data_IF_751758773750
#
_entry.id   IF_751758773750
#
_cell.length_a   1.000
_cell.length_b   1.000
_cell.length_c   1.000
_cell.angle_alpha   90.00
_cell.angle_beta   90.00
_cell.angle_gamma   90.00
#
_symmetry.space_group_name_H-M   'P 1'
#
loop_
_entity.id
_entity.type
_entity.pdbx_description
1 polymer ?
#
# COMPACT_ATOMS: atom_id res chain seq x y z
N UNK A 1 -23.98 -62.35 -32.28
CA UNK A 1 -25.78 -62.57 -31.63
C UNK A 1 -25.83 -60.55 -31.26
N UNK A 2 -27.20 -60.54 -31.83
CA UNK A 2 -27.68 -59.36 -31.84
C UNK A 2 -28.06 -59.03 -30.24
N UNK A 3 -27.49 -57.35 -29.77
CA UNK A 3 -29.00 -56.73 -29.48
C UNK A 3 -28.47 -54.78 -29.56
N UNK A 4 -29.16 -54.50 -30.32
CA UNK A 4 -29.80 -53.01 -30.64
C UNK A 4 -30.30 -52.53 -29.05
N UNK A 5 -29.92 -52.16 -27.90
CA UNK A 5 -30.96 -50.86 -27.48
C UNK A 5 -30.53 -49.43 -27.57
N UNK A 6 -31.19 -48.37 -28.39
CA UNK A 6 -31.12 -46.85 -27.80
C UNK A 6 -32.51 -46.64 -27.69
N UNK A 7 -32.59 -45.83 -26.57
CA UNK A 7 -33.63 -45.14 -26.14
C UNK A 7 -33.94 -43.82 -24.96
N UNK A 8 -33.25 -42.89 -24.92
CA UNK A 8 -33.86 -41.93 -24.08
C UNK A 8 -34.55 -42.33 -22.31
N UNK A 9 -33.68 -41.38 -21.99
CA UNK A 9 -34.43 -41.32 -20.54
C UNK A 9 -34.55 -39.80 -20.19
N UNK A 10 -36.07 -39.45 -20.20
CA UNK A 10 -36.21 -37.37 -20.45
C UNK A 10 -35.51 -37.16 -18.81
N UNK A 11 -34.89 -36.15 -18.34
CA UNK A 11 -34.32 -35.62 -16.99
C UNK A 11 -35.13 -34.37 -17.18
N UNK A 12 -36.40 -34.61 -16.11
CA UNK A 12 -36.75 -32.96 -15.50
C UNK A 12 -36.60 -32.83 -14.30
N UNK A 13 -35.25 -31.99 -14.34
CA UNK A 13 -34.91 -30.74 -13.23
C UNK A 13 -36.07 -30.10 -12.85
N UNK A 14 -36.36 -30.28 -11.83
CA UNK A 14 -37.20 -29.16 -11.35
C UNK A 14 -36.18 -27.83 -10.78
N UNK A 15 -35.95 -26.70 -11.55
CA UNK A 15 -34.99 -25.66 -10.97
C UNK A 15 -36.37 -24.67 -10.19
N UNK A 16 -36.31 -24.77 -8.85
CA UNK A 16 -36.92 -23.81 -7.81
C UNK A 16 -36.06 -22.69 -7.94
N UNK A 17 -36.38 -21.47 -8.94
CA UNK A 17 -35.73 -20.07 -9.11
C UNK A 17 -36.61 -19.42 -8.08
N UNK A 18 -36.44 -19.55 -6.78
CA UNK A 18 -36.05 -18.73 -5.79
C UNK A 18 -35.40 -16.76 -6.04
N UNK A 19 -36.11 -16.18 -6.54
CA UNK A 19 -35.86 -14.96 -6.80
C UNK A 19 -35.94 -13.94 -5.28
N UNK A 20 -34.96 -13.83 -5.10
CA UNK A 20 -34.49 -13.00 -3.97
C UNK A 20 -33.58 -11.67 -4.79
N UNK A 21 -34.68 -10.42 -5.04
CA UNK A 21 -34.72 -8.87 -5.18
C UNK A 21 -33.58 -8.84 -4.38
N UNK A 22 -32.09 -8.99 -4.20
CA UNK A 22 -31.58 -8.09 -4.13
C UNK A 22 -31.31 -6.97 -5.06
N UNK A 23 -31.80 -5.61 -4.25
CA UNK A 23 -31.73 -4.79 -4.73
C UNK A 23 -29.69 -4.30 -4.75
N UNK A 24 -28.95 -4.16 -6.26
CA UNK A 24 -27.68 -3.90 -6.04
C UNK A 24 -28.00 -2.03 -5.31
N UNK A 25 -27.19 -1.83 -4.08
CA UNK A 25 -26.65 -0.77 -3.90
C UNK A 25 -25.26 -0.15 -5.21
N UNK A 26 -26.21 0.68 -6.12
CA UNK A 26 -25.69 1.24 -7.26
C UNK A 26 -24.37 2.27 -6.46
N UNK A 27 -23.64 1.69 -6.04
CA UNK A 27 -22.72 3.12 -5.66
C UNK A 27 -22.05 3.41 -6.82
N UNK A 28 -23.60 4.53 -7.31
CA UNK A 28 -23.15 5.56 -8.47
C UNK A 28 -21.54 6.19 -8.83
N UNK A 29 -20.72 5.18 -9.07
CA UNK A 29 -19.60 5.86 -9.99
C UNK A 29 -20.11 7.16 -10.72
N UNK A 30 -19.93 7.95 -10.86
CA UNK A 30 -19.79 9.34 -11.49
C UNK A 30 -19.01 9.45 -12.92
N UNK A 31 -20.45 9.13 -14.11
CA UNK A 31 -19.68 9.05 -15.37
C UNK A 31 -19.01 10.25 -15.76
N UNK A 32 -17.69 9.60 -15.90
CA UNK A 32 -16.40 10.40 -15.92
C UNK A 32 -16.91 11.49 -17.28
N UNK A 33 -17.48 11.07 -18.21
CA UNK A 33 -17.69 11.50 -19.22
C UNK A 33 -18.97 12.50 -19.26
N UNK A 34 -19.38 12.86 -17.40
CA UNK A 34 -20.46 14.15 -17.38
C UNK A 34 -19.96 15.10 -17.07
N UNK A 35 -20.03 16.58 -17.03
CA UNK A 35 -19.54 17.84 -16.51
C UNK A 35 -20.00 17.67 -15.00
N UNK A 36 -18.91 17.72 -13.97
CA UNK A 36 -19.47 17.96 -12.50
C UNK A 36 -19.98 19.78 -12.43
N UNK A 37 -19.57 20.53 -13.10
CA UNK A 37 -20.07 21.66 -12.94
C UNK A 37 -19.83 22.53 -14.89
N UNK A 38 -20.58 23.51 -14.89
CA UNK A 38 -20.54 24.43 -16.20
C UNK A 38 -20.28 25.65 -15.72
N UNK A 39 -19.25 26.94 -16.30
CA UNK A 39 -19.42 27.92 -16.30
C UNK A 39 -18.71 28.60 -17.33
N UNK A 40 -19.76 29.49 -17.74
CA UNK A 40 -19.30 30.00 -19.34
C UNK A 40 -20.01 29.12 -20.61
N UNK A 41 -20.51 28.21 -20.29
CA UNK A 41 -20.81 26.98 -21.63
C UNK A 41 -19.73 26.11 -21.53
N UNK A 42 -18.31 26.29 -20.48
CA UNK A 42 -17.19 25.48 -20.40
C UNK A 42 -17.77 24.35 -19.23
N UNK A 43 -17.60 23.47 -19.86
CA UNK A 43 -17.45 21.94 -18.77
C UNK A 43 -16.07 21.76 -17.75
N UNK A 44 -16.74 21.65 -16.78
CA UNK A 44 -15.81 21.07 -15.26
C UNK A 44 -15.91 19.72 -15.44
N UNK A 45 -14.81 18.76 -15.71
CA UNK A 45 -15.21 17.55 -15.29
C UNK A 45 -14.10 17.03 -14.31
N UNK A 46 -14.71 15.67 -13.46
CA UNK A 46 -13.84 14.92 -12.82
C UNK A 46 -12.45 14.73 -12.54
N UNK A 47 -11.65 15.04 -13.72
CA UNK A 47 -10.34 15.24 -14.46
C UNK A 47 -9.73 16.26 -13.73
N UNK A 48 -10.73 17.61 -13.73
CA UNK A 48 -10.32 19.04 -13.70
C UNK A 48 -9.84 19.17 -11.85
N UNK A 49 -11.27 18.80 -11.22
CA UNK A 49 -11.06 18.63 -10.26
C UNK A 49 -9.52 17.72 -9.71
N UNK A 50 -9.59 16.66 -10.39
CA UNK A 50 -7.81 15.78 -9.67
C UNK A 50 -6.81 16.63 -9.75
N UNK A 51 -6.81 17.20 -10.89
CA UNK A 51 -5.72 18.47 -11.43
C UNK A 51 -5.29 19.22 -10.27
N UNK A 52 -6.63 19.85 -9.76
CA UNK A 52 -5.85 20.98 -8.53
C UNK A 52 -6.21 19.96 -6.75
N UNK A 53 -7.01 19.30 -6.73
CA UNK A 53 -7.23 18.54 -5.38
C UNK A 53 -6.35 17.46 -5.43
N UNK A 54 -6.01 16.93 -6.27
CA UNK A 54 -5.15 15.34 -6.37
C UNK A 54 -4.24 15.29 -5.32
N UNK A 55 -3.18 16.38 -4.81
CA UNK A 55 -2.20 16.25 -3.86
C UNK A 55 -3.34 15.90 -2.54
N UNK A 56 -3.77 16.73 -2.37
CA UNK A 56 -4.88 16.80 -1.05
C UNK A 56 -5.52 15.78 -0.73
N UNK A 57 -6.45 14.73 -1.70
CA UNK A 57 -7.00 13.74 -2.16
C UNK A 57 -6.07 12.54 -1.61
N UNK A 58 -4.48 12.59 -2.21
CA UNK A 58 -3.42 12.03 -1.72
C UNK A 58 -3.32 12.12 -0.65
N UNK A 59 -3.08 12.94 -0.31
CA UNK A 59 -2.99 12.74 1.45
C UNK A 59 -3.70 12.60 2.82
N UNK A 60 -5.61 12.73 2.05
CA UNK A 60 -6.09 12.30 2.97
C UNK A 60 -6.61 10.42 2.87
N UNK A 61 -6.14 10.46 1.93
CA UNK A 61 -5.66 8.84 1.56
C UNK A 61 -4.71 7.78 2.45
N UNK A 62 -3.88 8.99 2.71
CA UNK A 62 -2.79 8.20 3.46
C UNK A 62 -3.16 8.61 4.95
N UNK A 63 -3.67 9.41 5.47
CA UNK A 63 -4.37 9.53 6.62
C UNK A 63 -4.91 8.20 7.05
N UNK A 64 -6.03 8.30 5.94
CA UNK A 64 -6.95 7.34 6.04
C UNK A 64 -6.68 5.67 6.37
N UNK A 65 -5.61 5.53 5.35
CA UNK A 65 -4.60 3.86 5.53
C UNK A 65 -3.72 3.68 6.99
N UNK A 66 -3.29 5.28 7.19
CA UNK A 66 -2.61 5.10 8.51
C UNK A 66 -3.91 4.78 9.39
N UNK A 67 -4.63 5.57 9.63
CA UNK A 67 -5.67 4.95 10.83
C UNK A 67 -5.86 4.06 10.63
N UNK A 68 -6.75 3.14 9.40
CA UNK A 68 -6.93 1.85 9.46
C UNK A 68 -5.59 0.58 9.81
N UNK A 69 -4.72 1.21 9.42
CA UNK A 69 -3.44 0.07 9.75
C UNK A 69 -2.93 0.24 11.43
N UNK A 70 -3.71 1.23 12.09
CA UNK A 70 -2.94 1.43 13.14
C UNK A 70 -4.33 0.13 13.95
N UNK A 71 -5.50 0.75 13.57
CA UNK A 71 -7.11 0.12 14.05
C UNK A 71 -6.59 -1.33 13.86
N UNK A 72 -6.25 -2.16 12.42
CA UNK A 72 -5.53 -3.19 12.14
C UNK A 72 -5.22 -4.03 12.97
N UNK A 73 -3.58 -3.28 13.23
CA UNK A 73 -2.54 -3.46 14.02
C UNK A 73 -2.88 -4.37 15.74
N UNK A 74 -3.37 -3.32 15.91
CA UNK A 74 -4.55 -3.36 17.31
C UNK A 74 -5.19 -4.74 17.38
N UNK A 75 -6.31 -4.77 16.62
CA UNK A 75 -7.06 -5.86 16.28
C UNK A 75 -6.40 -7.09 15.79
N UNK A 76 -5.54 -7.32 15.29
CA UNK A 76 -4.44 -8.54 15.08
C UNK A 76 -3.77 -8.87 16.43
N UNK A 77 -3.66 -7.95 17.28
CA UNK A 77 -2.62 -8.55 18.45
C UNK A 77 -3.77 -8.61 19.57
N UNK A 78 -4.99 -8.38 19.32
CA UNK A 78 -5.92 -8.69 20.06
C UNK A 78 -6.28 -10.78 19.61
N UNK A 79 -6.50 -10.58 18.22
CA UNK A 79 -7.22 -11.84 17.57
C UNK A 79 -6.23 -12.86 18.42
N UNK A 80 -4.45 -12.37 18.21
CA UNK A 80 -3.77 -13.45 18.40
C UNK A 80 -3.40 -14.14 20.11
N UNK A 81 -4.25 -12.87 20.75
CA UNK A 81 -4.34 -13.87 22.11
C UNK A 81 -5.42 -14.56 22.45
N UNK A 82 -6.37 -13.90 21.49
CA UNK A 82 -7.96 -14.54 21.51
C UNK A 82 -7.70 -15.89 21.22
N UNK A 83 -6.82 -16.32 19.99
CA UNK A 83 -6.58 -17.56 19.48
C UNK A 83 -5.65 -18.55 20.40
N UNK A 84 -4.51 -17.80 20.86
CA UNK A 84 -3.86 -18.47 22.13
C UNK A 84 -4.90 -18.96 23.20
N UNK A 85 -5.27 -18.15 23.50
CA UNK A 85 -6.51 -18.30 25.39
C UNK A 85 -7.33 -19.23 24.56
N UNK A 86 -7.99 -19.62 23.37
CA UNK A 86 -8.49 -20.66 22.96
C UNK A 86 -8.00 -21.64 22.58
N UNK A 87 -6.77 -21.74 22.07
CA UNK A 87 -5.93 -23.32 22.22
C UNK A 87 -5.53 -24.02 23.63
N UNK A 88 -5.57 -22.73 24.50
CA UNK A 88 -5.76 -23.37 26.10
C UNK A 88 -6.61 -23.47 26.81
N UNK A 89 -8.03 -22.91 26.49
CA UNK A 89 -9.65 -23.31 27.06
C UNK A 89 -9.62 -22.49 28.22
N UNK A 90 -9.02 -21.29 28.01
CA UNK A 90 -8.82 -19.76 28.47
C UNK A 90 -9.69 -18.86 27.69
N UNK A 91 -10.08 -17.86 28.57
CA UNK A 91 -10.33 -16.26 27.95
C UNK A 91 -9.24 -15.63 27.69
N UNK A 92 -9.24 -14.57 26.93
CA UNK A 92 -8.09 -13.84 26.87
C UNK A 92 -7.76 -13.11 28.23
N UNK A 93 -7.98 -12.61 28.55
CA UNK A 93 -7.98 -11.76 29.98
C UNK A 93 -7.23 -12.95 31.05
N UNK A 94 -7.66 -14.07 31.46
CA UNK A 94 -7.17 -15.45 31.98
C UNK A 94 -5.27 -15.94 31.79
N UNK A 95 -5.60 -16.00 30.09
CA UNK A 95 -4.19 -16.31 29.54
C UNK A 95 -3.36 -15.34 30.11
N UNK A 96 -3.59 -13.83 30.08
CA UNK A 96 -3.15 -12.75 30.38
C UNK A 96 -2.60 -12.38 31.53
N UNK A 97 -3.26 -13.37 32.21
CA UNK A 97 -3.30 -12.87 34.10
C UNK A 97 -2.15 -14.07 34.53
N UNK A 98 -2.30 -15.17 33.72
CA UNK A 98 -1.73 -16.43 33.97
C UNK A 98 -0.72 -16.21 33.84
N UNK A 99 -0.33 -15.73 32.34
CA UNK A 99 1.10 -15.51 31.60
C UNK A 99 2.02 -14.63 31.28
N UNK A 100 1.38 -13.33 32.10
CA UNK A 100 2.41 -12.24 32.26
C UNK A 100 1.93 -11.58 33.68
N UNK A 101 0.67 -10.99 34.11
CA UNK A 101 0.14 -10.23 35.46
C UNK A 101 0.29 -10.90 36.72
N UNK A 102 0.46 -12.34 37.14
CA UNK A 102 0.93 -12.81 37.78
C UNK A 102 2.60 -13.18 38.22
N UNK A 103 3.24 -12.79 37.13
CA UNK A 103 4.44 -12.92 37.19
C UNK A 103 5.56 -11.82 37.52
N UNK A 104 4.72 -10.59 37.29
CA UNK A 104 5.07 -9.25 37.13
C UNK A 104 5.08 -9.01 38.86
N UNK A 105 6.40 -8.83 39.17
CA UNK A 105 6.65 -8.39 40.71
C UNK A 105 6.20 -6.86 41.09
N UNK A 106 5.68 -6.55 42.24
CA UNK A 106 5.74 -5.34 42.99
C UNK A 106 6.79 -4.35 42.83
N UNK A 107 6.54 -3.43 42.38
CA UNK A 107 7.68 -2.24 42.25
C UNK A 107 7.88 -1.79 43.77
N UNK A 108 9.36 -1.39 43.82
CA UNK A 108 10.56 -1.25 45.28
C UNK A 108 10.09 0.05 45.44
N UNK A 109 10.22 0.47 46.39
CA UNK A 109 10.10 1.53 47.26
C UNK A 109 11.17 2.50 46.55
N UNK A 110 12.17 2.33 45.90
CA UNK A 110 13.14 2.69 45.18
C UNK A 110 12.75 3.16 44.18
N UNK A 111 12.14 2.39 43.35
CA UNK A 111 11.62 2.74 41.95
C UNK A 111 10.44 3.70 41.73
N UNK A 112 9.61 3.18 43.15
CA UNK A 112 8.45 4.02 43.36
C UNK A 112 9.05 6.26 43.39
N UNK A 113 10.22 5.63 44.39
CA UNK A 113 10.94 7.29 44.86
C UNK A 113 11.71 7.80 43.58
N UNK A 114 12.12 7.02 43.11
CA UNK A 114 13.19 7.07 41.45
C UNK A 114 11.48 7.99 40.65
N UNK A 115 10.73 7.12 40.23
CA UNK A 115 9.22 7.83 39.44
C UNK A 115 9.19 8.84 39.79
N UNK A 116 8.82 9.41 41.31
CA UNK A 116 8.38 10.04 42.03
C UNK A 116 9.27 11.45 41.93
N UNK A 117 10.75 11.15 41.76
CA UNK A 117 11.88 12.15 41.96
C UNK A 117 11.64 12.97 40.21
N UNK A 118 11.53 12.03 39.31
CA UNK A 118 11.57 12.47 37.77
C UNK A 118 9.81 13.11 37.46
N UNK A 119 8.60 13.03 37.87
CA UNK A 119 8.15 13.61 38.11
C UNK A 119 7.36 14.93 39.38
N UNK A 120 8.59 15.07 40.03
CA UNK A 120 8.63 16.43 41.00
C UNK A 120 8.00 17.45 40.22
N UNK A 121 8.30 18.00 39.46
CA UNK A 121 7.76 19.22 39.23
C UNK A 121 6.01 19.59 38.59
N UNK A 122 5.78 18.15 38.75
CA UNK A 122 4.44 18.10 38.26
C UNK A 122 3.13 17.97 39.86
N UNK A 123 4.08 18.04 40.83
CA UNK A 123 2.95 17.54 41.70
C UNK A 123 3.80 18.43 43.28
N UNK A 124 2.71 18.82 44.31
CA UNK A 124 3.15 19.36 45.52
C UNK A 124 2.77 18.47 46.56
N UNK A 125 2.20 17.47 46.72
CA UNK A 125 1.77 16.25 47.31
C UNK A 125 3.54 15.79 47.88
N UNK A 126 3.77 15.14 49.28
CA UNK A 126 4.88 14.24 49.32
C UNK A 126 4.73 13.21 48.86
N UNK A 127 6.01 12.55 48.85
CA UNK A 127 6.33 11.21 48.43
C UNK A 127 4.92 10.29 49.03
N UNK A 128 4.94 10.56 50.64
CA UNK A 128 4.13 8.87 51.69
C UNK A 128 2.68 9.30 50.77
N UNK A 129 2.00 10.37 50.74
CA UNK A 129 0.87 10.39 50.05
C UNK A 129 0.54 9.89 49.05
N UNK A 130 1.30 10.15 47.86
CA UNK A 130 1.24 9.23 46.41
C UNK A 130 1.98 8.68 46.32
N UNK A 131 2.60 7.88 47.33
CA UNK A 131 3.59 6.42 47.04
C UNK A 131 2.40 5.34 46.83
N UNK A 132 2.00 5.04 47.21
CA UNK A 132 0.09 3.97 46.88
C UNK A 132 0.17 4.50 45.30
N UNK A 133 -0.29 5.40 44.97
CA UNK A 133 -0.36 5.68 43.61
C UNK A 133 0.08 5.30 42.51
N UNK A 134 1.63 5.86 43.34
CA UNK A 134 2.86 5.48 42.04
C UNK A 134 3.07 4.03 42.01
N UNK A 135 3.11 3.22 43.13
CA UNK A 135 3.27 1.82 43.04
C UNK A 135 2.23 1.19 42.05
N UNK A 136 1.08 1.77 42.42
CA UNK A 136 0.34 1.25 41.87
C UNK A 136 0.31 1.58 40.15
N UNK A 137 0.34 2.74 39.34
CA UNK A 137 0.83 3.16 38.35
C UNK A 137 1.81 2.55 37.49
N UNK A 138 3.36 2.67 38.49
CA UNK A 138 4.23 1.56 37.84
C UNK A 138 4.28 0.16 37.84
N UNK A 139 3.09 -0.36 38.51
CA UNK A 139 2.63 -1.96 38.44
C UNK A 139 1.93 -1.74 37.12
N UNK A 140 1.31 -1.12 36.96
CA UNK A 140 0.30 -1.30 35.70
C UNK A 140 0.90 -1.02 34.29
N UNK A 141 1.74 -0.04 34.75
CA UNK A 141 2.85 0.00 33.49
C UNK A 141 3.94 -1.11 33.54
N UNK A 142 4.12 -1.76 34.03
CA UNK A 142 5.53 -2.80 34.17
C UNK A 142 4.38 -4.11 33.66
N UNK A 143 3.30 -4.13 33.73
CA UNK A 143 1.90 -5.45 33.64
C UNK A 143 2.26 -4.76 31.97
N UNK A 144 1.56 -3.48 31.29
CA UNK A 144 1.22 -3.88 30.12
C UNK A 144 2.31 -3.57 28.93
N UNK A 145 4.06 -3.38 29.67
CA UNK A 145 5.40 -3.53 29.02
C UNK A 145 4.82 -5.06 28.54
N UNK A 146 5.09 -5.71 29.75
CA UNK A 146 5.21 -7.51 29.86
C UNK A 146 3.96 -8.20 28.83
N UNK A 147 2.53 -7.42 29.07
CA UNK A 147 1.76 -8.28 27.85
C UNK A 147 1.68 -7.60 26.63
N UNK A 148 2.41 -6.67 25.86
CA UNK A 148 3.00 -6.36 24.88
C UNK A 148 4.30 -7.12 24.33
N UNK A 149 4.62 -7.54 25.31
CA UNK A 149 5.81 -8.24 25.13
C UNK A 149 5.47 -9.64 24.45
N UNK A 150 4.64 -10.06 25.61
CA UNK A 150 3.86 -11.29 25.33
C UNK A 150 3.34 -11.53 24.07
N UNK A 151 2.58 -10.64 23.86
CA UNK A 151 1.99 -10.61 22.32
C UNK A 151 2.30 -10.43 21.32
N UNK A 152 3.65 -9.88 21.32
CA UNK A 152 4.27 -9.90 20.41
C UNK A 152 5.63 -10.77 20.01
N UNK A 153 5.87 -12.06 20.87
CA UNK A 153 5.90 -13.25 20.96
C UNK A 153 5.45 -14.24 20.15
N UNK A 154 4.05 -13.94 20.76
CA UNK A 154 3.11 -14.53 19.86
C UNK A 154 2.89 -14.22 18.63
N UNK A 155 2.58 -12.89 18.38
CA UNK A 155 3.10 -12.68 16.91
C UNK A 155 3.87 -13.43 15.86
N UNK A 156 5.43 -13.41 16.09
CA UNK A 156 6.14 -13.60 15.58
C UNK A 156 5.94 -15.00 15.08
N UNK A 157 5.45 -15.73 16.00
CA UNK A 157 4.74 -17.29 15.27
C UNK A 157 4.14 -17.11 15.47
N UNK A 158 2.95 -16.19 14.88
CA UNK A 158 1.32 -16.27 14.38
C UNK A 158 1.98 -16.23 12.46
N UNK A 159 0.87 -16.85 11.74
CA UNK A 159 0.43 -16.82 10.10
C UNK A 159 -0.47 -15.68 10.13
N UNK A 160 0.22 -14.39 9.81
CA UNK A 160 -0.05 -13.00 9.61
C UNK A 160 -0.49 -12.36 8.32
N UNK A 161 -1.85 -12.74 7.81
CA UNK A 161 -1.88 -11.99 5.96
C UNK A 161 -2.27 -10.75 6.19
N UNK A 162 -1.34 -9.29 5.81
CA UNK A 162 -2.43 -8.27 5.83
C UNK A 162 -2.59 -7.79 3.95
N UNK A 163 -3.79 -7.84 4.15
CA UNK A 163 -4.82 -7.26 2.91
C UNK A 163 -5.19 -6.08 2.85
N UNK A 164 -5.21 -5.39 3.59
CA UNK A 164 -5.18 -3.99 3.78
C UNK A 164 -4.45 -3.12 2.33
N UNK A 165 -5.33 -2.37 1.46
CA UNK A 165 -4.60 -1.72 0.50
C UNK A 165 -4.20 -0.66 0.33
N UNK A 166 -2.92 -0.47 -0.01
CA UNK A 166 -2.22 1.28 0.62
C UNK A 166 -3.06 2.32 -0.72
N UNK A 167 -3.06 3.60 -0.29
CA UNK A 167 -3.58 4.18 -1.59
C UNK A 167 -2.91 4.28 -2.77
N UNK A 168 -3.28 3.91 -3.97
CA UNK A 168 -2.79 3.90 -5.38
C UNK A 168 -3.13 4.91 -5.95
N UNK A 169 -2.28 5.68 -6.91
CA UNK A 169 -1.95 6.86 -7.49
C UNK A 169 -2.73 5.76 -8.92
N UNK A 170 -3.95 6.06 -9.90
CA UNK A 170 -3.43 5.81 -11.28
C UNK A 170 -2.66 6.37 -12.09
N UNK A 171 -1.73 6.19 -13.15
CA UNK A 171 -1.05 7.12 -13.49
C UNK A 171 -1.25 6.27 -15.01
N UNK A 172 -1.68 7.38 -15.84
CA UNK A 172 -1.85 7.46 -17.48
C UNK A 172 -0.27 7.31 -17.74
N UNK A 173 -0.57 6.57 -19.60
CA UNK A 173 0.74 6.36 -19.91
C UNK A 173 0.60 6.53 -21.52
N UNK A 174 1.70 6.48 -22.38
CA UNK A 174 1.31 7.07 -24.17
C UNK A 174 1.33 5.55 -24.47
N UNK A 175 0.17 4.67 -25.01
CA UNK A 175 0.41 3.69 -25.38
C UNK A 175 1.25 3.48 -26.80
N UNK A 176 1.25 3.99 -27.32
CA UNK A 176 2.88 4.73 -28.40
C UNK A 176 4.00 4.04 -28.12
N UNK A 177 4.27 4.77 -26.68
CA UNK A 177 5.69 4.63 -26.44
C UNK A 177 5.85 3.39 -25.24
N UNK A 178 5.18 2.18 -25.75
CA UNK A 178 4.98 0.86 -24.61
C UNK A 178 6.07 -0.14 -25.73
N UNK A 179 7.33 -0.86 -24.93
CA UNK A 179 7.96 -2.06 -25.19
C UNK A 179 8.02 -2.84 -24.91
N UNK A 180 7.67 -3.82 -25.54
CA UNK A 180 7.04 -5.33 -25.05
C UNK A 180 5.93 -5.62 -25.72
N UNK A 181 5.14 -6.56 -24.87
CA UNK A 181 3.57 -6.67 -25.69
C UNK A 181 2.43 -5.84 -24.95
N UNK A 182 1.70 -5.37 -25.68
CA UNK A 182 0.68 -4.58 -25.81
C UNK A 182 -0.03 -4.69 -24.52
N UNK A 183 -0.53 -6.39 -24.49
CA UNK A 183 -1.33 -6.95 -23.69
C UNK A 183 -0.90 -7.43 -22.65
N UNK A 184 0.61 -7.39 -22.59
CA UNK A 184 0.79 -7.88 -20.97
C UNK A 184 0.37 -6.89 -19.52
N UNK A 185 -0.25 -8.43 -19.11
CA UNK A 185 -0.92 -7.68 -17.78
C UNK A 185 -0.26 -6.72 -16.72
N UNK A 186 0.83 -6.58 -16.49
CA UNK A 186 1.96 -5.95 -15.66
C UNK A 186 2.82 -5.16 -16.21
N UNK A 187 1.64 -3.34 -16.26
CA UNK A 187 2.85 -2.43 -17.05
C UNK A 187 3.67 -1.94 -15.61
N UNK A 188 4.96 -1.68 -16.37
CA UNK A 188 6.04 -0.27 -15.59
C UNK A 188 6.32 0.82 -16.65
N UNK A 189 5.67 1.83 -15.68
CA UNK A 189 5.94 3.48 -16.45
C UNK A 189 6.93 4.04 -15.81
N UNK A 190 8.18 4.00 -16.54
CA UNK A 190 9.28 4.78 -16.30
C UNK A 190 9.26 6.00 -16.73
N UNK A 191 9.09 7.38 -15.45
CA UNK A 191 9.44 8.66 -15.42
C UNK A 191 11.14 8.74 -15.48
N UNK A 192 11.41 9.39 -16.67
CA UNK A 192 13.05 9.36 -17.24
C UNK A 192 13.09 10.70 -17.89
N UNK A 193 14.47 11.33 -17.53
CA UNK A 193 15.03 11.75 -18.21
C UNK A 193 16.29 11.66 -18.98
N UNK A 194 16.36 11.42 -20.32
CA UNK A 194 17.93 10.94 -20.85
C UNK A 194 18.85 11.90 -20.52
N UNK A 195 19.15 12.59 -19.68
CA UNK A 195 20.46 13.15 -19.26
C UNK A 195 20.69 12.85 -18.21
N UNK A 196 19.64 11.96 -17.28
CA UNK A 196 19.52 11.39 -15.91
C UNK A 196 20.92 10.29 -16.04
N UNK A 197 22.23 10.39 -15.22
CA UNK A 197 22.88 9.12 -14.87
C UNK A 197 22.06 8.07 -14.38
N UNK A 198 21.56 8.41 -13.51
CA UNK A 198 20.29 7.06 -12.91
C UNK A 198 19.51 6.67 -13.54
N UNK A 199 18.78 7.43 -14.91
CA UNK A 199 18.27 6.89 -15.57
C UNK A 199 18.81 5.85 -16.30
N UNK A 200 20.08 6.37 -17.19
CA UNK A 200 20.93 5.81 -17.79
C UNK A 200 21.43 3.73 -17.39
N UNK A 201 21.61 4.19 -15.71
CA UNK A 201 21.86 2.99 -15.45
C UNK A 201 20.84 1.55 -14.73
N UNK A 202 19.82 2.15 -15.00
CA UNK A 202 18.33 1.14 -14.68
C UNK A 202 18.13 0.75 -15.74
N UNK A 203 18.45 1.35 -16.93
CA UNK A 203 18.35 0.83 -18.69
C UNK A 203 18.57 -0.73 -18.16
N UNK A 204 19.92 -1.37 -18.73
CA UNK A 204 20.07 -2.71 -18.40
C UNK A 204 19.14 -3.39 -17.47
N UNK A 205 18.69 -3.29 -16.61
CA UNK A 205 17.66 -3.85 -15.32
C UNK A 205 16.59 -3.99 -15.99
N UNK A 206 15.82 -2.92 -16.82
CA UNK A 206 14.69 -2.60 -17.51
C UNK A 206 14.72 -3.72 -18.33
N UNK A 207 16.23 -3.74 -19.09
CA UNK A 207 16.17 -4.90 -20.31
C UNK A 207 15.86 -6.34 -19.71
N UNK A 208 16.51 -6.29 -18.41
CA UNK A 208 16.89 -7.88 -17.82
C UNK A 208 15.22 -7.93 -17.31
N UNK A 209 14.23 -7.27 -17.47
CA UNK A 209 13.35 -7.38 -16.52
C UNK A 209 11.82 -7.67 -17.81
N UNK A 210 12.82 -7.13 -18.76
CA UNK A 210 11.85 -7.22 -19.84
C UNK A 210 12.14 -8.46 -20.51
N UNK A 211 13.20 -9.33 -20.55
CA UNK A 211 13.39 -10.58 -21.14
C UNK A 211 13.06 -11.56 -20.55
N UNK A 212 13.17 -11.62 -18.84
CA UNK A 212 12.87 -12.44 -17.89
C UNK A 212 11.44 -13.18 -18.31
N UNK A 213 10.42 -11.75 -18.32
CA UNK A 213 9.33 -11.68 -17.79
C UNK A 213 8.66 -11.91 -19.80
N UNK A 214 9.06 -12.03 -20.31
CA UNK A 214 8.05 -11.51 -21.51
C UNK A 214 6.81 -12.17 -21.98
N UNK A 215 6.35 -11.26 -22.76
CA UNK A 215 4.62 -11.08 -22.34
C UNK A 215 3.70 -11.26 -21.38
N UNK A 216 4.58 -10.83 -20.08
CA UNK A 216 3.66 -10.46 -19.18
C UNK A 216 4.30 -9.54 -18.67
N UNK A 217 5.25 -8.65 -18.69
CA UNK A 217 5.70 -7.21 -18.28
C UNK A 217 5.71 -6.50 -19.85
N UNK A 218 5.06 -5.11 -19.45
CA UNK A 218 5.59 -4.17 -20.69
C UNK A 218 6.11 -3.01 -20.14
N UNK A 219 7.13 -2.31 -20.99
CA UNK A 219 7.30 -0.88 -20.39
C UNK A 219 6.83 -0.17 -21.11
N UNK A 220 6.38 1.34 -20.43
CA UNK A 220 5.70 2.90 -21.17
C UNK A 220 6.94 3.64 -20.64
N UNK A 221 7.19 4.64 -21.45
CA UNK A 221 8.30 5.58 -20.84
C UNK A 221 7.19 6.96 -20.59
N UNK A 222 7.85 7.95 -19.83
CA UNK A 222 6.96 9.22 -19.63
C UNK A 222 8.23 9.86 -19.38
N UNK A 223 8.22 11.07 -20.61
CA UNK A 223 9.33 12.15 -20.24
C UNK A 223 9.01 13.03 -18.92
N UNK A 224 9.91 13.09 -18.38
CA UNK A 224 10.36 13.85 -17.18
C UNK A 224 11.60 14.94 -17.35
N UNK A 225 11.59 15.38 -17.82
CA UNK A 225 12.62 16.24 -18.00
C UNK A 225 13.30 17.28 -16.91
N UNK A 226 14.49 16.98 -16.13
CA UNK A 226 14.97 18.05 -15.12
C UNK A 226 15.27 19.28 -15.70
N UNK A 227 14.67 20.27 -16.34
CA UNK A 227 15.06 20.82 -16.89
C UNK A 227 16.13 22.24 -16.24
N UNK A 228 15.92 22.07 -14.91
CA UNK A 228 16.55 22.66 -13.87
C UNK A 228 18.39 22.39 -13.65
N UNK A 229 18.19 21.05 -14.17
CA UNK A 229 19.39 20.78 -13.63
C UNK A 229 19.99 19.83 -15.07
N UNK A 230 19.68 19.54 -15.69
CA UNK A 230 19.71 18.90 -17.37
C UNK A 230 19.34 20.02 -18.59
N UNK A 231 20.14 20.60 -18.67
CA UNK A 231 20.06 21.83 -19.69
C UNK A 231 19.72 20.71 -21.21
N UNK A 232 19.88 20.30 -21.50
CA UNK A 232 19.07 19.41 -22.39
C UNK A 232 17.73 18.45 -22.03
N UNK A 233 17.71 18.23 -21.64
CA UNK A 233 16.21 17.42 -20.88
C UNK A 233 15.28 17.44 -21.99
N UNK A 234 14.60 18.32 -21.92
CA UNK A 234 13.52 18.84 -23.05
C UNK A 234 13.97 18.69 -24.04
N UNK A 235 14.47 19.20 -24.83
CA UNK A 235 15.27 18.95 -26.17
C UNK A 235 15.37 17.68 -26.62
N UNK A 236 15.86 16.49 -25.91
CA UNK A 236 16.02 15.12 -25.73
C UNK A 236 14.57 14.84 -25.78
N UNK A 237 13.92 14.71 -24.70
CA UNK A 237 12.34 14.64 -25.02
C UNK A 237 11.69 14.75 -25.96
N UNK A 238 11.94 15.83 -27.02
CA UNK A 238 11.21 16.49 -27.92
C UNK A 238 11.99 15.62 -29.23
N UNK A 239 13.09 15.74 -29.70
CA UNK A 239 13.70 14.41 -30.11
C UNK A 239 13.15 13.00 -30.52
N UNK A 240 12.79 12.60 -28.70
CA UNK A 240 12.55 11.08 -28.54
C UNK A 240 11.23 11.31 -29.29
N UNK A 241 10.63 12.64 -29.11
CA UNK A 241 9.07 12.58 -29.62
C UNK A 241 9.10 12.30 -31.17
N UNK A 242 9.62 12.76 -32.13
CA UNK A 242 10.34 13.66 -33.32
C UNK A 242 10.34 11.74 -34.02
N UNK A 243 11.09 11.07 -33.02
CA UNK A 243 11.11 10.05 -33.44
C UNK A 243 10.11 8.76 -33.16
N UNK A 244 9.37 9.41 -32.43
CA UNK A 244 8.20 8.69 -32.44
C UNK A 244 7.31 8.31 -33.64
N UNK A 245 7.10 9.77 -34.39
CA UNK A 245 6.06 9.90 -35.48
C UNK A 245 7.18 9.53 -37.01
N UNK A 246 8.46 9.01 -36.57
CA UNK A 246 8.82 8.41 -37.44
C UNK A 246 8.94 6.90 -37.48
N UNK A 247 8.50 6.03 -36.23
CA UNK A 247 8.55 5.22 -36.17
C UNK A 247 9.81 4.36 -35.47
N UNK A 248 10.64 5.22 -35.15
CA UNK A 248 11.90 5.06 -34.35
C UNK A 248 11.87 5.50 -33.25
N UNK A 249 11.33 5.18 -32.37
CA UNK A 249 11.14 5.97 -30.62
C UNK A 249 12.20 4.97 -29.52
N UNK A 250 12.10 3.68 -29.72
CA UNK A 250 13.01 2.87 -28.76
C UNK A 250 14.69 2.90 -29.18
N UNK A 251 14.64 2.67 -30.15
CA UNK A 251 15.81 3.41 -30.77
C UNK A 251 16.55 4.43 -30.38
N UNK A 252 16.07 5.32 -30.69
CA UNK A 252 16.35 7.13 -30.11
C UNK A 252 16.89 6.51 -28.80
N UNK A 253 15.73 6.13 -27.95
CA UNK A 253 15.77 5.87 -26.98
C UNK A 253 16.69 5.33 -26.13
N UNK A 254 17.21 4.24 -26.90
CA UNK A 254 18.13 3.12 -26.37
C UNK A 254 19.57 3.90 -26.64
N UNK A 255 20.00 4.83 -28.20
CA UNK A 255 20.46 5.29 -28.19
C UNK A 255 21.25 6.49 -27.20
N UNK A 256 20.33 7.33 -26.67
CA UNK A 256 20.02 8.65 -26.05
C UNK A 256 21.02 7.83 -24.48
N UNK A 257 20.40 7.18 -23.87
CA UNK A 257 20.34 6.17 -22.85
C UNK A 257 21.69 5.63 -22.65
N UNK A 258 22.37 4.60 -24.23
CA UNK A 258 23.56 3.89 -24.44
C UNK A 258 25.01 4.89 -24.67
N UNK A 259 24.62 6.61 -24.86
CA UNK A 259 25.44 7.25 -25.12
C UNK A 259 25.97 7.85 -23.80
N UNK A 260 25.41 8.06 -22.89
CA UNK A 260 25.70 8.52 -21.62
C UNK A 260 26.63 7.97 -21.15
N UNK A 261 27.99 7.70 -21.35
CA UNK A 261 29.13 7.53 -20.80
C UNK A 261 30.10 8.77 -20.09
N UNK A 262 30.17 9.20 -19.22
CA UNK A 262 30.79 9.80 -18.77
C UNK A 262 30.59 11.39 -19.18
N UNK A 263 30.37 12.44 -18.40
CA UNK A 263 30.49 13.30 -18.54
C UNK A 263 30.03 14.53 -19.59
N UNK A 264 29.72 16.02 -19.92
CA UNK A 264 29.40 16.45 -20.32
C UNK A 264 30.14 16.65 -21.82
N UNK A 265 29.48 16.24 -23.17
CA UNK A 265 30.12 16.98 -23.71
C UNK A 265 28.31 16.55 -25.23
N UNK A 266 28.22 17.74 -25.20
CA UNK A 266 27.61 17.91 -26.75
C UNK A 266 26.29 16.97 -27.29
N UNK A 267 25.00 17.04 -27.59
CA UNK A 267 23.96 17.36 -28.46
C UNK A 267 23.76 19.26 -28.21
#
# INVERSE_FOLDING_TARGET
MRRNMNKSSFRVIFICAALILAAPLILSAQDPQKPVAIVEGQPIFEQDLMSVAGPSLLELGKQEYKAKSDALDKLIRKKIVEAEAKKRGLTADELLKQEVDSKVADPSDEEAKGYYLAVKSQTTLPFDQIKPQVIQHLKASAIQEARDKFVDSLRDKAQVSILLQAPVVHVDYDSARVKGDPGAPVTIVEFADFQCPYCGKVQPTLKTVLAKYQGKVKLAFRDFPLSTIHPHAEMAAEGSRCALEQGKYWEMHDAMFGRTRHGSEGV
#
